data_IF_744996468870
#
_entry.id   IF_744996468870
#
_cell.length_a   1.000
_cell.length_b   1.000
_cell.length_c   1.000
_cell.angle_alpha   90.00
_cell.angle_beta   90.00
_cell.angle_gamma   90.00
#
_symmetry.space_group_name_H-M   'P 1'
#
loop_
_entity.id
_entity.type
_entity.pdbx_description
1 polymer ?
#
# COMPACT_ATOMS: atom_id res chain seq x y z
N UNK A 1 78.91 -3.42 9.78
CA UNK A 1 77.77 -4.12 9.86
C UNK A 1 76.96 -3.39 8.65
N UNK A 2 76.61 -4.18 7.56
CA UNK A 2 75.62 -3.61 6.58
C UNK A 2 73.79 -3.76 7.48
N UNK A 3 73.14 -3.00 7.81
CA UNK A 3 71.84 -2.41 7.99
C UNK A 3 71.13 -3.41 6.89
N UNK A 4 70.73 -4.59 6.63
CA UNK A 4 69.80 -5.40 5.38
C UNK A 4 68.57 -4.25 5.19
N UNK A 5 68.49 -4.21 4.00
CA UNK A 5 67.97 -3.72 2.81
C UNK A 5 66.62 -4.21 3.32
N UNK A 6 66.31 -5.34 3.31
CA UNK A 6 64.96 -5.42 4.09
C UNK A 6 64.29 -5.10 4.78
N UNK A 7 64.88 -4.28 6.04
CA UNK A 7 64.23 -3.88 7.11
C UNK A 7 63.37 -2.64 6.94
N UNK A 8 64.37 -1.79 5.54
CA UNK A 8 64.02 -0.22 5.25
C UNK A 8 62.96 -0.69 4.05
N UNK A 9 62.99 -1.66 3.76
CA UNK A 9 61.90 -2.44 2.46
C UNK A 9 60.24 -2.53 3.26
N UNK A 10 60.44 -3.30 4.36
CA UNK A 10 59.26 -3.86 4.86
C UNK A 10 58.64 -2.45 5.55
N UNK A 11 59.74 -1.22 6.46
CA UNK A 11 59.47 -0.23 7.15
C UNK A 11 58.43 0.81 6.12
N UNK A 12 59.66 0.85 4.86
CA UNK A 12 58.56 1.47 3.60
C UNK A 12 57.23 1.36 3.14
N UNK A 13 57.12 -0.07 3.32
CA UNK A 13 55.64 -0.86 2.64
C UNK A 13 54.54 -0.78 4.11
N UNK A 14 55.17 -0.56 5.26
CA UNK A 14 53.92 -0.40 6.23
C UNK A 14 53.43 0.89 6.52
N UNK A 15 54.44 1.64 6.19
CA UNK A 15 54.19 3.17 6.30
C UNK A 15 53.24 3.69 4.80
N UNK A 16 53.91 2.58 3.93
CA UNK A 16 52.46 3.19 2.46
C UNK A 16 51.21 2.70 2.73
N UNK A 17 51.09 1.51 3.64
CA UNK A 17 49.86 0.51 3.46
C UNK A 17 49.12 1.49 4.88
N UNK A 18 49.68 2.29 6.07
CA UNK A 18 49.35 3.00 6.38
C UNK A 18 48.86 4.04 6.24
N UNK A 19 49.05 4.88 5.09
CA UNK A 19 48.50 6.07 4.35
C UNK A 19 47.83 5.96 3.89
N UNK A 20 47.68 4.78 2.49
CA UNK A 20 46.32 4.07 2.21
C UNK A 20 45.04 3.91 2.88
N UNK A 21 45.63 3.49 4.16
CA UNK A 21 44.41 3.62 5.23
C UNK A 21 43.88 4.87 5.75
N UNK A 22 44.68 6.16 5.59
CA UNK A 22 43.99 7.14 6.24
C UNK A 22 43.22 7.73 5.61
N UNK A 23 43.14 7.67 4.06
CA UNK A 23 42.46 8.35 3.10
C UNK A 23 41.19 7.71 3.12
N UNK A 24 40.80 7.37 4.01
CA UNK A 24 39.15 6.10 4.10
C UNK A 24 38.47 7.20 4.91
N UNK A 25 39.19 8.33 5.74
CA UNK A 25 38.48 8.78 6.72
C UNK A 25 37.23 10.52 5.97
N UNK A 26 38.23 10.47 4.71
CA UNK A 26 37.03 11.47 4.31
C UNK A 26 36.31 11.27 3.14
N UNK A 27 35.93 9.85 3.16
CA UNK A 27 34.68 9.06 2.38
C UNK A 27 33.58 9.47 3.23
N UNK A 28 33.81 9.00 4.57
CA UNK A 28 32.74 8.81 5.54
C UNK A 28 32.29 9.96 5.91
N UNK A 29 32.91 10.55 6.14
CA UNK A 29 32.79 11.98 6.62
C UNK A 29 31.71 12.90 5.61
N UNK A 30 32.18 12.48 4.22
CA UNK A 30 31.00 13.27 2.98
C UNK A 30 29.39 12.56 3.01
N UNK A 31 29.51 11.28 3.11
CA UNK A 31 28.59 10.57 3.36
C UNK A 31 27.77 10.90 4.02
N UNK A 32 28.11 11.03 5.59
CA UNK A 32 27.60 11.17 6.38
C UNK A 32 26.84 12.98 6.64
N UNK A 33 27.77 13.60 6.05
CA UNK A 33 27.51 15.07 5.85
C UNK A 33 26.38 15.33 4.76
N UNK A 34 26.41 14.34 3.93
CA UNK A 34 25.11 14.42 2.49
C UNK A 34 24.00 13.58 3.31
N UNK A 35 24.36 12.80 4.35
CA UNK A 35 23.06 11.54 5.01
C UNK A 35 22.26 13.16 6.21
N UNK A 36 23.37 13.91 6.70
CA UNK A 36 22.42 14.87 7.52
C UNK A 36 21.76 15.70 6.87
N UNK A 37 22.10 16.08 5.61
CA UNK A 37 21.48 17.17 4.86
C UNK A 37 19.78 16.70 4.25
N UNK A 38 19.88 15.53 3.70
CA UNK A 38 18.61 14.63 3.68
C UNK A 38 18.04 14.88 4.37
N UNK A 39 18.15 14.36 5.91
CA UNK A 39 17.16 13.68 7.11
C UNK A 39 17.87 14.69 8.12
N UNK A 40 16.89 15.66 8.59
CA UNK A 40 17.20 16.59 9.61
C UNK A 40 17.51 15.51 11.00
N UNK A 41 18.56 15.75 11.54
CA UNK A 41 18.93 15.26 12.44
C UNK A 41 18.27 15.90 13.84
N UNK A 42 17.43 16.57 14.31
CA UNK A 42 16.99 17.53 15.36
C UNK A 42 15.83 18.18 14.90
N UNK A 43 14.53 16.94 14.10
CA UNK A 43 13.31 17.48 13.39
C UNK A 43 12.53 18.63 15.01
N UNK A 44 12.48 19.31 14.55
CA UNK A 44 11.29 20.54 15.31
C UNK A 44 9.78 20.65 14.47
N UNK A 45 9.29 19.68 15.52
CA UNK A 45 7.79 19.69 15.03
C UNK A 45 7.17 21.23 15.25
N UNK A 46 7.00 21.84 13.70
CA UNK A 46 6.57 22.41 13.67
C UNK A 46 4.93 22.58 13.57
N UNK A 47 4.30 22.96 14.66
CA UNK A 47 2.34 23.04 14.35
C UNK A 47 1.84 23.81 13.89
N UNK A 48 2.47 25.06 13.06
CA UNK A 48 2.19 26.04 12.56
C UNK A 48 1.95 26.05 11.35
N UNK A 49 2.67 24.48 11.17
CA UNK A 49 2.34 24.54 9.25
C UNK A 49 1.04 23.69 8.97
N UNK A 50 0.21 24.22 8.27
CA UNK A 50 -1.20 23.70 8.35
C UNK A 50 -1.54 22.81 7.16
N UNK A 51 -0.88 21.86 7.25
CA UNK A 51 -0.85 20.71 6.45
C UNK A 51 -0.27 20.88 5.01
N UNK A 52 -0.55 20.34 3.87
CA UNK A 52 -0.22 19.50 2.34
C UNK A 52 -0.42 21.36 1.48
N UNK A 53 0.69 21.82 1.22
CA UNK A 53 0.66 23.32 0.51
C UNK A 53 0.04 23.34 -0.42
N UNK A 54 0.08 22.40 -1.60
CA UNK A 54 -0.39 22.21 -2.15
C UNK A 54 -2.20 21.78 -2.42
N UNK A 55 -2.81 22.86 -2.73
CA UNK A 55 -4.29 22.85 -2.18
C UNK A 55 -5.36 21.37 -2.69
N UNK A 56 -4.65 21.06 -3.75
CA UNK A 56 -5.37 19.84 -4.44
C UNK A 56 -4.65 18.38 -3.65
N UNK A 57 -3.95 18.10 -3.34
CA UNK A 57 -3.16 17.07 -2.36
C UNK A 57 -4.08 17.09 -1.17
N UNK A 58 -3.91 17.94 -0.50
CA UNK A 58 -4.70 18.43 0.77
C UNK A 58 -6.13 18.05 0.72
N UNK A 59 -7.01 18.44 -0.11
CA UNK A 59 -8.21 18.09 -0.42
C UNK A 59 -8.44 16.77 -0.82
N UNK A 60 -7.28 16.13 -1.75
CA UNK A 60 -7.47 14.40 -1.75
C UNK A 60 -6.86 14.02 -0.23
N UNK A 61 -6.18 14.09 0.55
CA UNK A 61 -5.94 13.51 1.72
C UNK A 61 -6.88 13.72 2.51
N UNK A 62 -7.69 14.90 3.00
CA UNK A 62 -8.70 15.28 3.67
C UNK A 62 -9.56 14.12 3.75
N UNK A 63 -9.79 13.92 2.24
CA UNK A 63 -11.56 12.63 1.82
C UNK A 63 -10.70 11.38 1.90
N UNK A 64 -9.36 11.21 1.59
CA UNK A 64 -9.11 9.67 1.44
C UNK A 64 -8.56 9.55 2.86
N UNK A 65 -7.90 9.63 3.40
CA UNK A 65 -7.09 9.61 4.84
C UNK A 65 -7.92 8.81 5.84
N UNK A 66 -9.24 8.82 6.01
CA UNK A 66 -10.16 8.24 7.10
C UNK A 66 -10.34 7.35 6.41
N UNK A 67 -10.20 7.14 5.21
CA UNK A 67 -11.02 5.31 4.08
C UNK A 67 -9.68 5.04 4.38
N UNK A 68 -8.70 5.34 4.16
CA UNK A 68 -7.02 4.20 3.75
C UNK A 68 -6.97 3.83 5.26
N UNK A 69 -7.25 4.53 6.17
CA UNK A 69 -6.90 4.34 7.43
C UNK A 69 -7.42 3.09 8.04
N UNK A 70 -8.81 2.86 7.40
CA UNK A 70 -9.66 1.54 7.87
C UNK A 70 -9.38 0.67 7.20
N UNK A 71 -8.49 0.54 6.05
CA UNK A 71 -8.13 -0.65 4.93
C UNK A 71 -6.93 -0.83 6.05
N UNK A 72 -6.19 -0.14 5.94
CA UNK A 72 -4.67 -0.26 6.05
C UNK A 72 -4.84 -0.63 8.23
N UNK A 73 -5.54 -0.40 8.69
CA UNK A 73 -5.93 -1.32 9.89
C UNK A 73 -6.39 -2.56 9.91
N UNK A 74 -7.39 -2.66 8.76
CA UNK A 74 -7.60 -4.03 8.45
C UNK A 74 -6.16 -4.77 7.80
N UNK A 75 -5.46 -3.97 7.63
CA UNK A 75 -4.35 -4.88 6.42
C UNK A 75 -3.55 -5.39 7.45
N UNK A 76 -3.29 -4.32 8.41
CA UNK A 76 -2.51 -5.03 9.65
C UNK A 76 -2.72 -5.70 10.71
N UNK A 77 -4.01 -6.05 10.90
CA UNK A 77 -4.31 -7.39 11.70
C UNK A 77 -4.25 -9.13 10.75
N UNK A 78 -4.77 -8.51 9.16
CA UNK A 78 -4.35 -9.90 8.51
C UNK A 78 -3.11 -10.06 8.17
N UNK A 79 -1.88 -9.22 8.56
CA UNK A 79 -0.44 -9.59 8.69
C UNK A 79 0.09 -10.04 10.07
N UNK A 80 -1.04 -10.11 10.70
CA UNK A 80 -0.39 -10.79 11.81
C UNK A 80 -0.59 -12.63 12.21
N UNK A 81 -1.31 -12.62 11.17
CA UNK A 81 -1.82 -14.60 10.76
C UNK A 81 -0.60 -15.08 10.43
N UNK A 82 -0.29 -16.14 11.45
CA UNK A 82 0.71 -17.25 11.39
C UNK A 82 0.24 -18.18 11.88
N UNK A 83 -0.64 -18.51 12.13
CA UNK A 83 -1.65 -19.83 12.56
C UNK A 83 -3.18 -19.90 12.52
N UNK A 84 -3.66 -20.98 11.97
CA UNK A 84 -5.01 -21.37 11.72
C UNK A 84 -5.81 -20.07 13.09
N UNK A 85 -6.40 -18.94 12.81
CA UNK A 85 -7.25 -18.23 13.41
C UNK A 85 -8.02 -19.18 14.69
N UNK A 86 -8.19 -18.96 16.17
CA UNK A 86 -9.13 -19.29 16.85
C UNK A 86 -10.66 -18.11 17.01
N UNK A 87 -11.56 -19.11 17.92
CA UNK A 87 -12.94 -18.19 17.84
C UNK A 87 -12.97 -16.90 18.35
N UNK A 88 -11.94 -16.81 18.99
CA UNK A 88 -11.65 -15.22 19.95
C UNK A 88 -11.06 -13.82 18.88
N UNK A 89 -10.32 -14.42 18.19
CA UNK A 89 -9.62 -13.82 16.90
C UNK A 89 -11.18 -13.22 16.02
N UNK A 90 -11.85 -14.63 15.33
CA UNK A 90 -12.94 -13.87 14.69
C UNK A 90 -13.60 -13.23 15.42
N UNK A 91 -14.03 -13.63 16.34
CA UNK A 91 -15.21 -12.52 17.29
C UNK A 91 -14.92 -11.21 17.40
N UNK A 92 -12.79 -10.95 18.10
CA UNK A 92 -12.19 -9.55 17.63
C UNK A 92 -12.27 -9.05 16.48
N UNK A 93 -12.03 -9.57 15.15
CA UNK A 93 -12.14 -9.13 14.18
C UNK A 93 -13.84 -8.62 13.72
N UNK A 94 -14.63 -9.48 13.74
CA UNK A 94 -15.76 -8.68 13.60
C UNK A 94 -16.49 -7.50 14.44
N UNK A 95 -15.77 -7.36 16.23
CA UNK A 95 -15.86 -6.18 16.77
C UNK A 95 -15.22 -5.11 16.18
N UNK A 96 -14.04 -5.63 15.76
CA UNK A 96 -13.00 -4.14 15.37
C UNK A 96 -13.80 -3.40 14.20
N UNK A 97 -13.86 -4.46 13.17
CA UNK A 97 -14.58 -4.13 11.70
C UNK A 97 -16.36 -4.66 12.03
N UNK A 98 -16.86 -3.90 12.02
CA UNK A 98 -18.30 -4.34 11.81
C UNK A 98 -18.80 -4.10 10.35
N UNK A 99 -18.07 -3.74 9.72
CA UNK A 99 -18.55 -3.44 8.03
C UNK A 99 -17.92 -4.10 6.92
N UNK A 100 -17.34 -5.19 7.79
CA UNK A 100 -16.35 -6.34 6.79
C UNK A 100 -17.81 -7.18 6.36
N UNK A 101 -17.93 -7.65 5.55
CA UNK A 101 -18.95 -8.86 4.89
C UNK A 101 -19.30 -10.31 5.44
N UNK A 102 -17.66 -10.63 5.48
CA UNK A 102 -17.59 -11.82 6.22
C UNK A 102 -15.53 -12.36 6.07
N UNK A 103 -15.76 -13.48 6.56
CA UNK A 103 -14.54 -13.94 6.76
C UNK A 103 -14.27 -15.76 6.89
N UNK A 104 -13.23 -16.41 6.15
CA UNK A 104 -13.81 -17.41 5.74
C UNK A 104 -12.40 -18.36 5.92
N UNK A 105 -11.99 -19.70 6.00
CA UNK A 105 -10.86 -19.85 6.09
C UNK A 105 -11.08 -21.53 5.34
N UNK A 106 -10.12 -21.21 4.11
CA UNK A 106 -9.61 -22.76 3.55
C UNK A 106 -8.65 -23.65 3.50
N UNK A 107 -8.27 -24.59 3.60
CA UNK A 107 -7.47 -25.42 3.53
C UNK A 107 -6.41 -25.37 2.61
N UNK A 108 -5.18 -25.92 2.08
CA UNK A 108 -4.30 -26.48 1.16
C UNK A 108 -5.16 -27.34 -0.31
N UNK A 109 -6.34 -27.86 0.22
CA UNK A 109 -7.27 -28.36 -0.75
C UNK A 109 -8.19 -27.60 -1.26
N UNK A 110 -8.16 -26.21 -0.66
CA UNK A 110 -9.16 -25.10 -0.85
C UNK A 110 -10.65 -25.76 -0.34
N UNK A 111 -10.82 -26.65 0.77
CA UNK A 111 -12.34 -26.75 1.75
C UNK A 111 -12.13 -25.83 2.80
N UNK A 112 -13.77 -25.39 2.92
CA UNK A 112 -13.67 -24.49 3.79
C UNK A 112 -14.15 -25.01 5.10
N UNK A 113 -12.68 -23.90 5.80
CA UNK A 113 -13.25 -24.95 7.30
C UNK A 113 -13.93 -23.71 8.20
N UNK A 114 -14.00 -22.80 8.11
CA UNK A 114 -14.75 -21.65 8.84
C UNK A 114 -14.93 -20.75 7.54
N UNK A 115 -16.58 -20.71 7.95
CA UNK A 115 -17.13 -19.54 7.30
C UNK A 115 -18.19 -18.94 8.14
N UNK A 116 -17.90 -17.56 8.31
CA UNK A 116 -18.80 -16.12 9.19
C UNK A 116 -19.12 -15.14 8.22
N UNK A 117 -20.20 -14.76 8.38
CA UNK A 117 -21.48 -15.37 8.81
C UNK A 117 -21.71 -16.60 7.94
N UNK A 118 -22.61 -17.28 8.65
CA UNK A 118 -22.89 -18.95 8.11
C UNK A 118 -23.75 -18.65 6.87
N UNK A 119 -24.63 -18.33 6.89
CA UNK A 119 -25.25 -17.21 5.69
C UNK A 119 -24.75 -16.28 4.97
N UNK A 120 -24.22 -16.66 3.58
CA UNK A 120 -23.69 -15.52 3.17
C UNK A 120 -25.25 -14.80 2.31
N UNK A 121 -24.78 -13.22 1.76
CA UNK A 121 -25.58 -12.55 1.04
C UNK A 121 -24.84 -12.60 -0.14
N UNK A 122 -23.40 -12.69 -0.95
CA UNK A 122 -22.93 -12.67 -1.65
C UNK A 122 -22.24 -14.06 -1.49
N UNK A 123 -22.55 -14.91 -2.80
CA UNK A 123 -21.66 -16.30 -2.89
C UNK A 123 -19.87 -15.94 -3.04
N UNK A 124 -19.41 -16.73 -2.50
CA UNK A 124 -18.02 -16.34 -2.42
C UNK A 124 -17.71 -17.79 -3.69
N UNK A 125 -16.90 -17.79 -4.26
CA UNK A 125 -16.17 -18.56 -5.41
C UNK A 125 -15.12 -18.63 -5.04
N UNK A 126 -14.44 -18.89 -4.26
CA UNK A 126 -12.91 -19.58 -4.34
C UNK A 126 -11.94 -19.60 -5.88
N UNK A 127 -12.43 -19.84 -6.89
CA UNK A 127 -11.79 -20.19 -7.87
C UNK A 127 -10.66 -19.00 -8.45
N UNK A 128 -11.10 -17.59 -7.81
CA UNK A 128 -9.84 -16.84 -8.43
C UNK A 128 -8.30 -17.10 -7.09
N UNK A 129 -8.65 -17.82 -5.59
CA UNK A 129 -7.65 -17.77 -5.19
C UNK A 129 -7.17 -19.03 -5.59
N UNK A 130 -7.48 -19.89 -5.84
CA UNK A 130 -6.94 -21.60 -6.18
C UNK A 130 -6.21 -21.19 -7.47
N UNK A 131 -6.55 -20.65 -8.17
CA UNK A 131 -6.71 -20.13 -9.77
C UNK A 131 -5.06 -19.69 -9.49
N UNK A 132 -5.14 -18.80 -8.51
CA UNK A 132 -3.82 -18.06 -8.37
C UNK A 132 -2.58 -18.76 -8.32
N UNK A 133 -1.92 -18.96 -8.89
CA UNK A 133 -0.71 -19.22 -9.31
C UNK A 133 0.45 -18.58 -8.59
N UNK A 134 -0.23 -17.94 -7.41
CA UNK A 134 0.67 -16.95 -6.26
C UNK A 134 1.41 -18.31 -5.51
N UNK A 135 2.75 -18.00 -5.26
CA UNK A 135 3.72 -18.17 -4.06
C UNK A 135 3.49 -18.01 -3.09
N UNK A 136 2.13 -19.11 -2.50
CA UNK A 136 1.84 -19.06 -1.35
C UNK A 136 2.94 -19.01 -0.07
N UNK A 137 4.14 -19.42 -0.31
CA UNK A 137 4.95 -19.65 0.31
C UNK A 137 5.60 -18.74 1.12
N UNK A 138 5.44 -17.34 0.32
CA UNK A 138 5.20 -16.02 0.73
C UNK A 138 4.28 -15.95 1.82
N UNK A 139 4.62 -14.61 2.84
CA UNK A 139 4.01 -14.42 4.21
C UNK A 139 3.15 -13.10 3.56
N UNK A 140 3.18 -12.66 2.41
CA UNK A 140 2.55 -11.55 1.89
C UNK A 140 0.74 -11.69 1.73
N UNK A 141 0.40 -10.47 2.19
CA UNK A 141 -0.89 -10.46 2.02
C UNK A 141 -1.55 -10.10 0.62
N UNK A 142 -2.16 -10.88 0.33
CA UNK A 142 -3.17 -10.97 -1.32
C UNK A 142 -4.05 -10.34 -1.01
N UNK A 143 -4.82 -9.77 -2.56
CA UNK A 143 -6.01 -9.11 -2.61
C UNK A 143 -6.41 -9.18 -3.84
N UNK A 144 -7.66 -9.14 -4.58
CA UNK A 144 -8.73 -9.17 -5.19
C UNK A 144 -9.49 -8.78 -5.30
N UNK A 145 -10.37 -8.03 -6.34
CA UNK A 145 -11.74 -7.66 -6.54
C UNK A 145 -12.71 -8.11 -7.40
N UNK A 146 -13.65 -9.45 -7.10
CA UNK A 146 -14.44 -9.68 -7.88
C UNK A 146 -15.90 -8.92 -7.87
N UNK A 147 -16.30 -9.19 -9.30
CA UNK A 147 -17.44 -8.27 -9.83
C UNK A 147 -18.49 -9.35 -10.12
N UNK A 148 -19.98 -9.14 -9.26
CA UNK A 148 -21.03 -9.96 -9.58
C UNK A 148 -21.73 -9.25 -9.46
N UNK A 149 -23.51 -10.06 -9.96
CA UNK A 149 -24.41 -8.88 -10.33
C UNK A 149 -25.04 -8.14 -8.58
N UNK A 150 -24.50 -9.06 -7.32
CA UNK A 150 -24.42 -8.14 -6.32
C UNK A 150 -24.05 -7.01 -6.42
N UNK A 151 -22.85 -6.48 -7.13
CA UNK A 151 -21.80 -6.00 -6.57
C UNK A 151 -20.49 -6.14 -6.98
N UNK A 152 -19.34 -5.58 -6.60
CA UNK A 152 -17.94 -5.79 -6.24
C UNK A 152 -17.98 -6.34 -5.08
N UNK A 153 -16.64 -6.80 -4.77
CA UNK A 153 -16.60 -7.70 -3.28
C UNK A 153 -15.08 -7.47 -3.50
N UNK A 154 -14.54 -7.39 -2.96
CA UNK A 154 -12.85 -7.22 -1.96
C UNK A 154 -12.50 -8.07 -1.27
N UNK A 155 -11.57 -8.93 -2.12
CA UNK A 155 -10.76 -10.16 -0.93
C UNK A 155 -9.33 -9.82 -0.55
N UNK A 156 -9.25 -9.98 0.57
CA UNK A 156 -8.27 -9.67 1.52
C UNK A 156 -7.70 -11.31 1.68
N UNK A 157 -6.15 -11.99 1.42
CA UNK A 157 -5.61 -13.52 1.88
C UNK A 157 -4.82 -13.42 2.19
N UNK A 158 -4.98 -13.89 3.44
CA UNK A 158 -3.09 -14.08 3.79
C UNK A 158 -2.81 -16.00 4.29
N UNK A 159 -1.72 -16.09 3.82
CA UNK A 159 -1.59 -17.68 4.34
C UNK A 159 -1.18 -18.31 5.81
N UNK A 160 -1.57 -19.04 6.33
CA UNK A 160 -1.72 -19.46 7.32
C UNK A 160 -0.57 -20.98 7.77
N UNK A 161 0.05 -21.23 8.59
CA UNK A 161 1.15 -22.49 8.76
C UNK A 161 1.19 -23.11 9.68
N UNK A 162 1.97 -24.51 9.66
CA UNK A 162 1.75 -25.63 11.03
C UNK A 162 3.65 -26.01 10.35
N UNK A 163 4.02 -25.75 11.41
CA UNK A 163 5.66 -26.58 11.81
C UNK A 163 6.45 -26.02 9.95
N UNK A 164 5.79 -24.49 9.74
CA UNK A 164 6.94 -24.20 8.39
C UNK A 164 5.80 -24.30 7.47
N UNK A 165 5.14 -25.05 7.40
CA UNK A 165 4.38 -25.80 6.18
C UNK A 165 3.01 -25.11 5.93
N UNK A 166 2.70 -24.58 4.87
CA UNK A 166 1.73 -24.04 4.57
C UNK A 166 0.14 -24.86 4.51
N UNK A 167 -0.69 -24.07 5.28
CA UNK A 167 -1.95 -25.31 5.73
C UNK A 167 -3.42 -24.75 4.94
N UNK A 168 -3.08 -23.33 4.29
CA UNK A 168 -4.42 -23.09 4.12
C UNK A 168 -4.58 -21.06 4.20
N UNK A 169 -5.70 -20.34 3.86
CA UNK A 169 -5.44 -19.09 4.12
C UNK A 169 -7.05 -18.41 4.64
N UNK A 170 -6.57 -17.82 5.17
CA UNK A 170 -7.35 -16.57 6.08
C UNK A 170 -7.75 -15.33 4.90
N UNK A 171 -9.30 -15.33 4.76
CA UNK A 171 -10.05 -14.64 3.56
C UNK A 171 -10.98 -13.54 4.28
N UNK A 172 -10.48 -12.46 4.53
CA UNK A 172 -11.50 -11.49 4.69
C UNK A 172 -12.55 -10.46 3.12
N UNK A 173 -13.70 -10.39 3.63
CA UNK A 173 -14.18 -9.97 2.30
C UNK A 173 -15.03 -8.66 2.75
N UNK A 174 -15.34 -7.79 1.90
CA UNK A 174 -16.31 -6.97 2.01
C UNK A 174 -16.44 -6.19 0.69
N UNK A 175 -17.77 -5.38 0.84
CA UNK A 175 -18.27 -4.70 -0.58
C UNK A 175 -17.01 -3.27 -0.34
N UNK A 176 -16.21 -2.83 -1.50
CA UNK A 176 -15.68 -1.83 -1.51
C UNK A 176 -16.19 -0.50 -1.33
N UNK A 177 -17.49 -0.47 -1.87
CA UNK A 177 -18.13 1.26 -1.75
C UNK A 177 -18.59 1.03 -0.45
N UNK A 178 -18.62 0.07 0.34
CA UNK A 178 -19.11 0.94 2.10
C UNK A 178 -17.97 1.74 2.79
N UNK A 179 -16.73 1.83 2.48
CA UNK A 179 -15.54 2.55 2.38
C UNK A 179 -16.00 3.69 2.04
N UNK A 180 -16.60 4.66 1.24
CA UNK A 180 -17.45 5.84 1.34
C UNK A 180 -18.14 6.07 2.61
N UNK A 181 -18.34 5.32 3.43
CA UNK A 181 -19.08 6.10 4.95
C UNK A 181 -18.01 6.54 5.76
N UNK A 182 -16.72 6.05 5.46
CA UNK A 182 -15.95 6.79 6.30
C UNK A 182 -15.30 7.94 6.32
N UNK A 183 -15.64 8.40 4.15
CA UNK A 183 -15.19 9.53 4.13
C UNK A 183 -15.96 10.64 4.09
N UNK A 184 -15.23 12.27 4.78
CA UNK A 184 -15.86 13.19 4.82
C UNK A 184 -17.27 13.52 4.22
N UNK A 185 -16.78 13.61 2.99
CA UNK A 185 -17.46 14.29 1.68
C UNK A 185 -17.39 13.08 0.70
N UNK A 186 -18.08 12.07 0.70
CA UNK A 186 -18.16 10.62 -0.54
C UNK A 186 -18.72 11.40 -1.40
N UNK A 187 -19.09 12.38 -1.84
CA UNK A 187 -20.05 12.87 -3.31
C UNK A 187 -18.39 13.57 -4.06
N UNK A 188 -16.91 13.71 -3.05
CA UNK A 188 -16.01 14.03 -4.01
C UNK A 188 -15.10 13.26 -4.12
N UNK A 189 -14.80 12.37 -3.13
CA UNK A 189 -14.28 10.94 -3.35
C UNK A 189 -14.51 10.13 -4.54
N UNK A 190 -13.60 9.35 -5.04
CA UNK A 190 -13.77 8.79 -6.50
C UNK A 190 -12.22 7.79 -5.82
N UNK A 191 -13.08 6.60 -5.68
CA UNK A 191 -12.13 5.63 -5.80
C UNK A 191 -12.49 4.59 -6.76
N UNK A 192 -10.88 3.82 -7.49
CA UNK A 192 -11.32 2.99 -8.45
C UNK A 192 -10.24 2.29 -8.35
N UNK A 193 -10.52 1.20 -8.86
CA UNK A 193 -9.69 -0.08 -9.39
C UNK A 193 -8.85 0.39 -11.03
N UNK A 194 -8.16 0.64 -10.95
CA UNK A 194 -7.60 0.71 -12.54
C UNK A 194 -7.99 -0.73 -13.55
N UNK A 195 -7.23 -1.74 -13.20
CA UNK A 195 -7.22 -3.37 -13.74
C UNK A 195 -8.76 -3.56 -13.93
N UNK A 196 -9.35 -3.48 -13.00
CA UNK A 196 -11.01 -4.26 -12.67
C UNK A 196 -11.66 -3.58 -13.25
N UNK A 197 -11.90 -2.05 -13.57
CA UNK A 197 -13.19 -1.62 -14.06
C UNK A 197 -13.63 -1.14 -12.65
N UNK A 198 -13.88 -0.89 -11.50
CA UNK A 198 -14.42 -0.13 -10.54
C UNK A 198 -14.15 0.75 -10.61
N UNK A 199 -15.41 2.02 -10.08
CA UNK A 199 -15.22 3.32 -9.89
C UNK A 199 -16.45 3.37 -8.97
N UNK A 200 -15.98 3.33 -7.79
CA UNK A 200 -16.78 3.70 -6.50
C UNK A 200 -16.75 5.23 -5.67
N UNK A 201 -18.01 5.85 -5.97
CA UNK A 201 -18.14 7.07 -5.40
C UNK A 201 -19.58 7.21 -5.00
N UNK A 202 -19.59 8.63 -4.05
CA UNK A 202 -20.84 8.79 -3.82
C UNK A 202 -21.57 9.86 -5.19
N UNK A 203 -20.71 9.93 -5.51
CA UNK A 203 -21.61 11.22 -7.03
C UNK A 203 -21.93 10.49 -8.08
N UNK A 204 -23.79 10.84 -8.25
CA UNK A 204 -24.05 10.55 -8.77
C UNK A 204 -24.04 10.76 -10.63
N UNK A 205 -23.83 11.96 -11.20
CA UNK A 205 -22.98 12.48 -12.28
C UNK A 205 -21.56 12.41 -12.87
N UNK A 206 -21.23 11.65 -12.19
CA UNK A 206 -19.77 10.88 -12.54
C UNK A 206 -19.80 10.14 -13.70
N UNK A 207 -19.36 10.75 -14.61
CA UNK A 207 -18.46 10.07 -16.01
C UNK A 207 -17.65 8.89 -15.94
N UNK A 208 -18.36 7.97 -15.47
CA UNK A 208 -17.24 6.66 -15.13
C UNK A 208 -16.43 5.86 -16.27
N UNK A 209 -17.23 5.93 -17.09
CA UNK A 209 -16.62 5.12 -19.07
C UNK A 209 -15.76 6.33 -18.87
N UNK A 210 -15.65 7.42 -18.70
CA UNK A 210 -14.20 8.02 -19.49
C UNK A 210 -12.57 8.30 -18.72
N UNK A 211 -13.24 7.92 -16.99
CA UNK A 211 -12.10 7.81 -16.15
C UNK A 211 -11.76 6.30 -16.48
N UNK A 212 -12.08 5.37 -16.64
CA UNK A 212 -12.30 4.05 -16.91
C UNK A 212 -11.15 3.90 -18.65
N UNK A 213 -11.33 4.89 -19.45
CA UNK A 213 -10.67 5.22 -20.41
C UNK A 213 -9.59 5.55 -20.58
N UNK A 214 -9.21 5.94 -20.04
CA UNK A 214 -7.22 6.57 -19.13
C UNK A 214 -6.39 5.26 -19.28
N UNK A 215 -5.56 5.45 -19.85
CA UNK A 215 -4.35 4.12 -19.57
C UNK A 215 -3.72 4.23 -18.39
N UNK A 216 -4.25 3.95 -17.49
CA UNK A 216 -3.91 3.92 -16.26
C UNK A 216 -2.32 2.89 -16.25
N UNK A 217 -2.57 1.72 -16.86
CA UNK A 217 -1.31 1.23 -16.94
C UNK A 217 0.25 2.43 -17.42
N UNK A 218 0.08 2.89 -18.25
CA UNK A 218 1.04 3.80 -18.78
C UNK A 218 1.64 5.10 -17.37
N UNK A 219 -0.19 5.66 -17.11
CA UNK A 219 0.40 6.72 -16.16
C UNK A 219 1.06 5.95 -14.52
N UNK A 220 0.59 4.62 -14.57
CA UNK A 220 1.05 4.27 -12.98
C UNK A 220 2.31 3.41 -13.54
N UNK A 221 2.83 2.85 -14.18
CA UNK A 221 4.27 2.68 -14.37
C UNK A 221 5.35 4.23 -14.18
N UNK A 222 5.19 5.29 -14.21
CA UNK A 222 5.82 6.37 -14.42
C UNK A 222 5.25 7.22 -12.47
N UNK A 223 4.33 7.16 -12.38
CA UNK A 223 3.77 8.29 -11.37
C UNK A 223 3.08 7.27 -10.48
N UNK A 224 2.82 7.46 -8.92
CA UNK A 224 2.01 7.18 -8.19
C UNK A 224 1.05 8.41 -7.44
N UNK A 225 1.31 9.22 -8.18
CA UNK A 225 -0.11 10.81 -8.10
C UNK A 225 0.19 11.92 -9.44
N UNK A 226 -1.18 12.69 -9.24
CA UNK A 226 -0.84 13.77 -10.05
C UNK A 226 -2.06 14.17 -11.04
N UNK A 227 -2.08 14.96 -11.81
CA UNK A 227 -3.62 15.24 -12.21
C UNK A 227 -3.62 14.80 -13.65
N UNK A 228 -5.01 14.37 -13.69
CA UNK A 228 -5.99 13.99 -15.44
C UNK A 228 -6.96 14.68 -15.46
N UNK A 229 -7.25 14.74 -17.10
CA UNK A 229 -8.02 15.87 -17.60
C UNK A 229 -9.41 14.94 -18.27
N UNK A 230 -10.32 14.73 -17.77
CA UNK A 230 -11.42 13.99 -18.63
C UNK A 230 -12.36 15.00 -19.15
N UNK A 231 -13.07 15.26 -19.86
CA UNK A 231 -14.14 15.60 -20.27
C UNK A 231 -14.41 17.32 -20.05
N UNK A 232 -12.94 18.03 -19.63
CA UNK A 232 -12.72 18.92 -19.32
C UNK A 232 -12.94 19.04 -17.92
N UNK A 233 -12.89 17.96 -16.99
CA UNK A 233 -12.87 18.24 -15.65
C UNK A 233 -11.21 18.24 -15.46
N UNK A 234 -10.72 18.63 -14.31
CA UNK A 234 -9.14 18.16 -13.72
C UNK A 234 -9.87 17.39 -12.35
N UNK A 235 -9.07 16.35 -12.58
CA UNK A 235 -8.60 15.46 -10.93
C UNK A 235 -7.61 14.80 -11.06
N UNK A 236 -7.16 14.95 -9.57
CA UNK A 236 -5.88 14.83 -8.51
C UNK A 236 -5.91 13.80 -8.35
N UNK A 237 -5.30 12.68 -8.08
CA UNK A 237 -5.30 11.07 -8.16
C UNK A 237 -4.01 10.92 -7.04
N UNK A 238 -4.14 9.88 -6.80
CA UNK A 238 -2.95 9.32 -5.46
C UNK A 238 -3.31 7.53 -5.79
N UNK A 239 -2.43 7.13 -6.70
CA UNK A 239 -2.43 5.47 -5.77
C UNK A 239 -1.93 4.45 -5.27
N UNK A 240 -2.73 3.74 -4.52
CA UNK A 240 -2.17 2.94 -3.20
C UNK A 240 -2.05 1.68 -3.77
N UNK A 241 -1.74 0.79 -3.26
CA UNK A 241 -2.08 -0.96 -2.87
C UNK A 241 -2.37 -1.25 -2.33
N UNK A 242 -3.54 -2.29 -2.00
CA UNK A 242 -4.31 -2.99 -1.09
C UNK A 242 -4.04 -4.46 -1.16
N UNK A 243 -2.83 -5.09 -0.04
CA UNK A 243 -2.10 -6.34 -0.61
C UNK A 243 -1.70 -6.01 -2.07
N UNK A 244 -1.92 -7.51 -3.26
CA UNK A 244 -1.63 -6.58 -4.44
C UNK A 244 -2.98 -6.36 -5.13
N UNK A 245 -3.66 -5.69 -4.59
CA UNK A 245 -4.94 -4.93 -5.74
C UNK A 245 -4.11 -3.65 -5.83
N UNK A 246 -4.02 -2.80 -6.98
CA UNK A 246 -4.00 -1.53 -6.73
C UNK A 246 -5.25 -0.83 -6.91
N UNK A 247 -5.29 0.45 -6.11
CA UNK A 247 -6.50 1.31 -5.91
C UNK A 247 -5.93 2.76 -5.93
N UNK A 248 -6.89 3.27 -7.10
CA UNK A 248 -6.57 5.10 -7.20
C UNK A 248 -7.29 5.46 -6.51
N UNK A 249 -7.03 6.77 -5.58
CA UNK A 249 -8.48 7.51 -5.64
C UNK A 249 -7.96 9.18 -6.14
N UNK A 250 -9.54 9.60 -6.26
CA UNK A 250 -9.38 10.91 -7.00
C UNK A 250 -10.48 12.16 -6.42
N UNK A 251 -10.39 12.91 -6.83
CA UNK A 251 -10.91 14.44 -6.56
C UNK A 251 -10.90 14.94 -7.23
N UNK A 252 -11.77 15.97 -7.80
CA UNK A 252 -11.56 17.20 -9.23
C UNK A 252 -10.87 18.27 -7.87
N UNK A 253 -9.62 18.42 -9.22
CA UNK A 253 -8.86 19.64 -8.43
C UNK A 253 -9.78 21.18 -8.34
N UNK A 254 -8.99 21.66 -7.19
CA UNK A 254 -9.19 22.96 -6.67
C UNK A 254 -8.64 24.11 -7.50
N UNK A 255 -7.09 23.59 -8.12
CA UNK A 255 -6.29 24.47 -8.64
C UNK A 255 -7.10 24.78 -10.50
N UNK A 256 -6.71 25.67 -10.77
CA UNK A 256 -6.91 26.04 -12.38
C UNK A 256 -5.93 25.43 -13.26
N UNK A 257 -4.96 25.88 -12.61
CA UNK A 257 -3.66 25.10 -13.71
C UNK A 257 -2.76 24.65 -12.89
N UNK A 258 -1.89 23.24 -13.41
CA UNK A 258 -0.53 22.84 -12.98
C UNK A 258 0.41 23.72 -12.46
N UNK A 259 0.56 24.23 -10.69
CA UNK A 259 0.83 24.45 -10.18
C UNK A 259 2.24 23.62 -9.65
N UNK A 260 3.85 23.62 -10.08
CA UNK A 260 4.52 22.63 -10.11
C UNK A 260 4.77 21.66 -9.36
N UNK A 261 4.76 20.62 -9.09
CA UNK A 261 4.03 19.69 -8.27
C UNK A 261 5.31 19.43 -7.67
N UNK A 262 5.49 20.03 -6.45
CA UNK A 262 6.29 20.28 -5.27
C UNK A 262 6.33 18.69 -4.63
N UNK A 263 7.00 18.34 -4.74
CA UNK A 263 7.82 16.35 -4.25
C UNK A 263 7.27 16.78 -3.20
N UNK A 264 6.40 15.89 -2.13
CA UNK A 264 6.03 15.61 -0.86
C UNK A 264 6.50 14.50 -1.07
N UNK A 265 7.96 14.36 0.34
CA UNK A 265 8.03 13.09 0.70
C UNK A 265 7.62 12.82 2.09
N UNK A 266 7.05 11.14 1.83
CA UNK A 266 6.06 10.44 2.70
C UNK A 266 7.05 9.85 3.35
#
# INVERSE_FOLDING_TARGET
MEFKNSVRSVALFVFLAVMLCASGCEYGSKVWHDAQRTVDPNPEINLEHGGIENPDDNKLALLFTPVDAKILSLCEILSTVDYHPDENWFKLLFMRFPWISGVLTVDDEASILVKLPEAEIKPFKPGPLIEYEGDWNEINLKSFVSYSEFGPEMYLATPFFKDAEFKGLVVVHFDPRILLNFCPDPTKLIIMQPDGGGVWTGAEDLDKEALLKIDWDELLDHQVRGVVSVAGVRYVWLARYVGDTQIVYLTKAVSKEDEDDGILFF
#
